data_IF_203985860218
#
_entry.id   IF_203985860218
#
_cell.length_a   1.000
_cell.length_b   1.000
_cell.length_c   1.000
_cell.angle_alpha   90.00
_cell.angle_beta   90.00
_cell.angle_gamma   90.00
#
_symmetry.space_group_name_H-M   'P 1'
#
loop_
_entity.id
_entity.type
_entity.pdbx_description
1 polymer ?
#
# COMPACT_ATOMS: atom_id res chain seq x y z
N UNK A 1 -12.69 34.80 13.21
CA UNK A 1 -11.92 34.41 14.44
C UNK A 1 -10.34 35.00 13.77
N UNK A 2 -9.08 35.41 13.56
CA UNK A 2 -8.53 35.35 13.33
C UNK A 2 -7.11 34.54 13.27
N UNK A 3 -6.77 34.01 11.95
CA UNK A 3 -5.41 33.03 12.35
C UNK A 3 -4.66 33.66 13.20
N UNK A 4 -4.04 32.38 14.38
CA UNK A 4 -2.69 32.98 14.99
C UNK A 4 -1.49 32.57 13.71
N UNK A 5 -0.85 33.73 13.36
CA UNK A 5 0.40 33.43 12.25
C UNK A 5 1.12 32.23 13.01
N UNK A 6 1.03 31.81 13.90
CA UNK A 6 1.50 30.42 14.36
C UNK A 6 1.41 29.28 14.01
N UNK A 7 0.04 28.99 13.40
CA UNK A 7 -0.75 27.63 12.86
C UNK A 7 -0.37 27.21 11.70
N UNK A 8 0.96 25.95 12.47
CA UNK A 8 0.99 24.99 11.31
C UNK A 8 0.10 24.89 9.88
N UNK A 9 0.09 24.87 8.20
CA UNK A 9 -0.18 24.54 7.88
C UNK A 9 0.06 23.16 6.88
N UNK A 10 -1.00 22.47 6.77
CA UNK A 10 -1.31 21.29 6.08
C UNK A 10 -1.41 21.31 4.38
N UNK A 11 -0.56 20.93 3.77
CA UNK A 11 -0.07 20.97 2.52
C UNK A 11 -0.56 18.88 1.93
N UNK A 12 -1.68 18.76 1.49
CA UNK A 12 -2.12 17.33 0.75
C UNK A 12 -1.42 18.03 -0.68
N UNK A 13 -0.55 16.68 -1.20
CA UNK A 13 -0.38 16.32 -2.75
C UNK A 13 -0.98 15.30 -2.83
N UNK A 14 -2.18 15.42 -3.46
CA UNK A 14 -3.40 14.27 -3.74
C UNK A 14 -4.23 14.39 -4.68
N UNK A 15 -4.86 13.66 -5.46
CA UNK A 15 -6.11 14.00 -6.37
C UNK A 15 -7.38 14.79 -5.27
N UNK A 16 -7.35 15.85 -6.10
CA UNK A 16 -8.19 16.98 -4.69
C UNK A 16 -9.93 16.26 -3.91
N UNK A 17 -10.63 15.07 -5.43
CA UNK A 17 -11.84 14.96 -4.80
C UNK A 17 -11.52 13.40 -4.23
N UNK A 18 -10.44 12.77 -4.27
CA UNK A 18 -10.36 11.62 -3.22
C UNK A 18 -11.08 11.52 -1.84
N UNK A 19 -11.40 10.51 -1.62
CA UNK A 19 -11.94 10.36 -0.09
C UNK A 19 -11.09 10.39 0.82
N UNK A 20 -9.64 10.46 1.08
CA UNK A 20 -8.66 10.70 1.65
C UNK A 20 -8.39 12.34 1.93
N UNK A 21 -8.82 13.04 1.11
CA UNK A 21 -8.52 14.55 1.42
C UNK A 21 -9.67 14.65 2.42
N UNK A 22 -11.02 14.51 1.81
CA UNK A 22 -12.20 14.46 2.70
C UNK A 22 -12.09 14.39 4.01
N UNK A 23 -11.92 13.24 4.27
CA UNK A 23 -11.57 13.02 5.37
C UNK A 23 -10.32 13.58 6.23
N UNK A 24 -9.18 13.95 5.70
CA UNK A 24 -8.30 14.62 6.34
C UNK A 24 -9.01 16.13 6.85
N UNK A 25 -9.22 16.73 5.56
CA UNK A 25 -10.09 17.93 6.09
C UNK A 25 -11.12 18.36 7.16
N UNK A 26 -12.01 16.96 7.06
CA UNK A 26 -12.61 16.54 8.49
C UNK A 26 -12.55 16.60 9.37
N UNK A 27 -11.14 15.58 9.84
CA UNK A 27 -10.16 15.62 10.91
C UNK A 27 -9.92 17.22 11.12
N UNK A 28 -9.39 18.36 10.30
CA UNK A 28 -8.81 19.30 10.48
C UNK A 28 -9.62 20.05 11.02
N UNK A 29 -11.28 20.49 10.59
CA UNK A 29 -12.31 21.16 11.15
C UNK A 29 -12.29 20.76 12.42
N UNK A 30 -12.65 19.29 12.99
CA UNK A 30 -13.05 18.62 13.89
C UNK A 30 -11.91 19.55 15.12
N UNK A 31 -10.81 19.53 14.98
CA UNK A 31 -9.77 19.94 15.51
C UNK A 31 -9.52 21.33 15.69
N UNK A 32 -10.72 22.31 14.85
CA UNK A 32 -10.39 23.47 14.66
C UNK A 32 -9.17 24.44 14.12
N UNK A 33 -8.76 23.54 13.20
CA UNK A 33 -7.51 23.89 12.61
C UNK A 33 -7.79 24.17 11.41
N UNK A 34 -7.01 25.48 10.30
CA UNK A 34 -7.61 25.96 9.17
C UNK A 34 -7.43 24.30 8.27
N UNK A 35 -8.35 24.74 7.38
CA UNK A 35 -8.44 23.67 6.12
C UNK A 35 -6.41 23.24 5.22
N UNK A 36 -6.40 22.17 4.57
CA UNK A 36 -4.83 21.99 4.20
C UNK A 36 -5.17 22.55 2.65
N UNK A 37 -4.18 23.06 2.40
CA UNK A 37 -4.15 23.39 0.95
C UNK A 37 -3.91 22.02 0.16
N UNK A 38 -4.45 21.73 -0.86
CA UNK A 38 -4.31 20.31 -1.55
C UNK A 38 -4.10 20.74 -3.16
N UNK A 39 -2.79 20.63 -3.15
CA UNK A 39 -1.97 20.04 -4.57
C UNK A 39 -2.36 18.82 -5.69
N UNK A 40 -2.78 18.92 -6.89
CA UNK A 40 -2.83 18.01 -7.41
C UNK A 40 -1.58 17.49 -7.91
N UNK A 41 -1.05 15.90 -7.90
CA UNK A 41 0.07 15.51 -8.68
C UNK A 41 -0.16 16.18 -10.13
N UNK A 42 -1.23 16.54 -11.13
CA UNK A 42 -1.13 16.97 -12.47
C UNK A 42 -0.81 18.24 -12.25
N UNK A 43 -0.63 19.17 -11.13
CA UNK A 43 -0.41 20.14 -11.29
C UNK A 43 1.28 20.40 -10.85
N UNK A 44 1.84 19.32 -10.18
CA UNK A 44 2.88 19.73 -9.84
C UNK A 44 3.92 18.99 -11.16
N UNK A 45 3.65 17.65 -11.92
CA UNK A 45 4.21 16.77 -13.02
C UNK A 45 4.11 18.32 -14.44
N UNK A 46 2.89 18.44 -13.66
CA UNK A 46 2.75 20.06 -15.09
C UNK A 46 4.11 21.01 -14.96
N UNK A 47 4.49 21.63 -13.66
CA UNK A 47 5.33 22.73 -13.48
C UNK A 47 3.89 24.16 -13.35
N UNK A 48 2.85 23.73 -12.90
CA UNK A 48 2.11 24.47 -12.70
C UNK A 48 2.06 25.34 -11.37
N UNK A 49 2.44 24.43 -10.18
CA UNK A 49 2.94 24.81 -9.16
C UNK A 49 4.33 24.16 -8.76
N UNK A 50 4.73 24.51 -7.95
CA UNK A 50 6.12 24.23 -7.21
C UNK A 50 6.71 24.27 -5.94
N UNK A 51 6.80 23.23 -5.08
CA UNK A 51 6.64 23.07 -3.19
C UNK A 51 7.59 24.34 -3.06
N UNK A 52 8.51 25.04 -3.52
CA UNK A 52 9.32 26.18 -3.03
C UNK A 52 8.30 27.37 -2.94
N UNK A 53 7.11 27.06 -3.79
CA UNK A 53 6.93 28.34 -4.07
C UNK A 53 5.27 28.06 -2.56
N UNK A 54 5.36 27.52 -2.45
CA UNK A 54 4.17 26.93 -1.28
C UNK A 54 4.51 26.65 0.22
N UNK A 55 5.80 26.64 0.08
CA UNK A 55 6.24 25.70 1.37
C UNK A 55 6.94 26.54 1.99
N UNK A 56 6.37 26.73 3.34
CA UNK A 56 7.68 27.86 4.54
C UNK A 56 7.77 26.88 5.70
N UNK A 57 8.40 27.93 6.62
CA UNK A 57 8.71 26.87 7.91
C UNK A 57 7.37 26.24 8.80
N UNK A 58 7.00 26.90 8.70
CA UNK A 58 5.06 26.07 9.23
C UNK A 58 4.37 25.10 8.62
N UNK A 59 5.16 25.01 7.34
CA UNK A 59 4.17 23.92 6.54
C UNK A 59 4.42 22.40 6.95
N UNK A 60 3.57 21.65 6.55
CA UNK A 60 3.61 20.41 7.28
C UNK A 60 2.87 19.46 5.98
N UNK A 61 4.12 18.78 4.92
CA UNK A 61 3.62 18.35 3.72
C UNK A 61 2.74 16.24 3.84
N UNK A 62 2.19 16.67 3.71
CA UNK A 62 1.34 14.58 3.25
C UNK A 62 1.10 14.62 1.77
N UNK A 63 1.82 13.75 2.01
CA UNK A 63 1.63 12.73 0.53
C UNK A 63 0.79 11.51 0.33
N UNK A 64 -0.42 11.94 -0.71
CA UNK A 64 -1.41 10.88 -0.67
C UNK A 64 -0.93 10.05 -1.51
N UNK A 65 -1.64 9.38 -1.67
CA UNK A 65 -1.93 8.19 -3.09
C UNK A 65 -2.54 8.60 -4.33
N UNK A 66 -1.66 8.71 -5.17
CA UNK A 66 -2.31 9.39 -6.38
C UNK A 66 -3.65 8.70 -6.82
N UNK A 67 -4.44 7.73 -6.09
CA UNK A 67 -5.55 6.78 -6.20
C UNK A 67 -5.99 6.58 -7.62
N UNK A 68 -7.37 6.22 -7.82
CA UNK A 68 -7.78 5.64 -9.16
C UNK A 68 -8.67 6.92 -10.12
N UNK A 69 -7.70 7.89 -10.23
CA UNK A 69 -8.17 9.13 -10.65
C UNK A 69 -7.15 8.71 -11.98
N UNK A 70 -8.18 8.50 -13.32
CA UNK A 70 -7.92 8.16 -14.33
C UNK A 70 -6.86 9.02 -15.09
N UNK A 71 -6.71 10.06 -14.98
CA UNK A 71 -5.84 10.95 -15.40
C UNK A 71 -4.25 11.22 -14.67
N UNK A 72 -4.90 10.97 -13.43
CA UNK A 72 -3.47 10.79 -12.65
C UNK A 72 -2.64 9.47 -13.08
N UNK A 73 -3.49 8.51 -13.20
CA UNK A 73 -2.73 6.95 -14.18
C UNK A 73 -2.19 7.52 -15.10
N UNK A 74 -3.03 8.08 -15.87
CA UNK A 74 -2.29 8.00 -17.42
C UNK A 74 -1.03 8.87 -17.43
N UNK A 75 -1.05 10.20 -16.64
CA UNK A 75 -0.37 10.60 -15.99
C UNK A 75 1.35 9.92 -15.66
N UNK A 76 1.38 9.34 -14.74
CA UNK A 76 2.01 8.29 -14.39
C UNK A 76 2.95 7.50 -15.58
N UNK A 77 1.92 7.01 -16.29
CA UNK A 77 2.04 5.45 -17.04
C UNK A 77 2.80 6.67 -18.62
N UNK A 78 2.31 7.96 -19.20
CA UNK A 78 3.15 8.83 -19.14
C UNK A 78 5.14 9.01 -19.33
N UNK A 79 4.85 8.91 -17.68
CA UNK A 79 6.32 9.38 -16.89
C UNK A 79 6.94 8.72 -16.87
N UNK A 80 6.36 7.41 -16.97
CA UNK A 80 6.95 5.94 -16.66
C UNK A 80 6.97 5.15 -18.31
N UNK A 81 6.51 5.83 -18.79
CA UNK A 81 6.93 5.53 -20.54
C UNK A 81 8.88 5.88 -21.03
N UNK A 82 8.76 7.32 -19.79
CA UNK A 82 10.25 7.96 -20.40
C UNK A 82 11.22 7.33 -19.50
N UNK A 83 10.84 6.66 -18.50
CA UNK A 83 12.03 6.40 -17.76
C UNK A 83 12.80 5.03 -17.93
N UNK A 84 14.32 5.04 -17.67
CA UNK A 84 14.81 3.67 -18.58
C UNK A 84 14.35 2.79 -17.94
N UNK A 85 14.45 1.40 -18.26
CA UNK A 85 14.10 -0.33 -17.18
C UNK A 85 15.17 -0.82 -18.10
N UNK A 86 15.83 -1.33 -17.16
CA UNK A 86 16.55 -2.56 -17.35
C UNK A 86 16.17 -4.07 -17.78
N UNK A 87 15.29 -4.46 -16.97
CA UNK A 87 14.03 -5.40 -16.79
C UNK A 87 13.27 -5.58 -18.23
N UNK A 88 12.92 -6.32 -18.95
CA UNK A 88 12.24 -6.84 -20.17
C UNK A 88 10.56 -6.95 -19.40
N UNK A 89 10.05 -6.21 -19.14
CA UNK A 89 8.42 -6.48 -18.65
C UNK A 89 7.35 -5.36 -19.90
N UNK A 90 6.49 -5.76 -19.57
CA UNK A 90 5.45 -5.09 -20.68
C UNK A 90 5.25 -3.56 -20.49
N UNK A 91 5.44 -3.46 -21.00
CA UNK A 91 5.69 -1.54 -21.44
C UNK A 91 4.88 -0.98 -22.69
N UNK A 92 4.09 0.19 -22.62
CA UNK A 92 3.66 0.78 -23.71
C UNK A 92 4.03 2.39 -24.30
N UNK A 93 4.28 3.01 -25.61
CA UNK A 93 4.63 4.02 -25.47
C UNK A 93 4.06 5.31 -25.14
N UNK A 94 4.46 6.61 -24.68
CA UNK A 94 3.47 7.72 -24.44
C UNK A 94 2.39 7.98 -25.03
N UNK A 95 2.39 7.79 -26.59
CA UNK A 95 1.45 7.98 -27.76
C UNK A 95 0.24 6.55 -27.82
N UNK A 96 0.74 5.19 -27.34
CA UNK A 96 -0.23 4.57 -26.50
C UNK A 96 -0.56 5.13 -25.25
N UNK A 97 -0.29 5.18 -24.05
CA UNK A 97 -1.13 5.92 -23.21
C UNK A 97 -1.97 6.68 -23.36
N UNK A 98 -1.60 8.40 -23.64
CA UNK A 98 -2.87 9.05 -24.58
C UNK A 98 -3.78 8.61 -25.02
N UNK A 99 -3.57 7.00 -26.10
CA UNK A 99 -4.70 6.94 -26.79
C UNK A 99 -5.44 5.68 -25.50
N UNK A 100 -5.27 5.91 -24.30
CA UNK A 100 -5.64 5.04 -23.58
C UNK A 100 -7.44 5.45 -22.99
N UNK A 101 -8.27 4.81 -22.98
CA UNK A 101 -9.23 5.11 -22.85
C UNK A 101 -9.66 4.47 -20.56
N UNK A 102 -10.61 4.88 -20.12
CA UNK A 102 -11.09 4.84 -18.99
C UNK A 102 -11.87 3.21 -19.33
N UNK A 103 -11.10 2.57 -18.73
CA UNK A 103 -11.94 0.59 -18.37
C UNK A 103 -11.97 0.23 -17.21
N UNK A 104 -13.31 0.25 -16.13
CA UNK A 104 -13.14 -0.04 -15.03
C UNK A 104 -12.58 -1.55 -14.63
N UNK A 105 -11.54 -1.58 -13.59
CA UNK A 105 -10.81 -2.27 -13.28
C UNK A 105 -9.61 -2.81 -13.66
N UNK A 106 -9.92 -2.42 -14.72
CA UNK A 106 -8.85 -3.20 -16.03
C UNK A 106 -7.21 -2.65 -15.09
N UNK A 107 -6.26 -3.59 -14.95
CA UNK A 107 -5.05 -3.69 -14.83
C UNK A 107 -4.07 -3.23 -16.02
N UNK A 108 -3.51 -1.60 -15.70
CA UNK A 108 -2.81 -0.95 -16.44
C UNK A 108 -1.48 -0.93 -15.86
N UNK A 109 -0.60 -1.87 -16.93
CA UNK A 109 0.58 -1.81 -16.93
C UNK A 109 1.39 -1.38 -14.77
N UNK A 110 1.26 -2.06 -14.45
CA UNK A 110 1.61 -2.12 -13.10
C UNK A 110 2.75 -1.40 -12.81
N UNK A 111 4.13 -2.11 -13.72
CA UNK A 111 5.09 -1.41 -13.60
C UNK A 111 5.57 -0.19 -14.21
N UNK A 112 4.98 -0.09 -15.21
CA UNK A 112 5.54 1.33 -16.12
C UNK A 112 4.71 2.14 -14.99
N UNK A 113 3.88 1.92 -14.52
CA UNK A 113 3.01 2.94 -13.65
C UNK A 113 3.76 3.01 -12.44
N UNK A 114 4.33 2.51 -11.89
CA UNK A 114 5.22 2.50 -10.53
C UNK A 114 6.95 3.20 -11.22
N UNK A 115 7.71 2.95 -12.04
CA UNK A 115 8.17 3.63 -12.56
C UNK A 115 8.12 5.13 -12.95
N UNK A 116 6.49 5.53 -13.48
CA UNK A 116 6.39 6.91 -13.32
C UNK A 116 5.92 7.42 -11.91
N UNK A 117 5.57 6.47 -10.80
CA UNK A 117 5.30 7.56 -9.91
C UNK A 117 6.26 7.75 -8.79
N UNK A 118 6.97 6.44 -8.91
CA UNK A 118 9.06 6.76 -8.77
C UNK A 118 9.38 8.23 -9.15
N UNK A 119 9.46 8.11 -10.17
CA UNK A 119 9.92 9.21 -10.79
C UNK A 119 9.24 10.90 -10.62
N UNK A 120 7.78 10.76 -10.28
CA UNK A 120 7.16 11.66 -9.46
C UNK A 120 7.59 11.84 -8.18
N UNK A 121 8.00 10.78 -7.87
CA UNK A 121 8.08 11.24 -6.20
C UNK A 121 10.00 11.75 -5.84
N UNK A 122 10.55 10.93 -7.00
CA UNK A 122 12.21 12.01 -7.00
C UNK A 122 12.15 14.06 -7.76
N UNK A 123 11.27 13.80 -7.92
CA UNK A 123 10.49 15.20 -8.76
C UNK A 123 10.29 15.86 -7.23
N UNK A 124 9.21 15.70 -6.72
CA UNK A 124 8.89 16.33 -5.29
C UNK A 124 10.21 15.71 -4.24
N UNK A 125 10.63 14.99 -4.10
CA UNK A 125 12.40 15.10 -3.26
C UNK A 125 13.12 16.04 -3.78
N UNK A 126 13.17 16.09 -4.92
CA UNK A 126 13.98 17.25 -5.48
C UNK A 126 13.77 18.39 -5.04
N UNK A 127 12.77 18.90 -5.04
CA UNK A 127 11.63 20.26 -4.72
C UNK A 127 12.02 20.28 -2.91
N UNK A 128 11.99 19.68 -2.41
CA UNK A 128 11.81 19.24 -1.00
C UNK A 128 13.21 20.01 -0.65
N UNK A 129 14.31 19.63 -1.51
CA UNK A 129 15.82 20.19 -1.33
C UNK A 129 16.04 21.59 -1.36
N UNK A 130 15.35 22.08 -2.28
CA UNK A 130 15.13 23.46 -2.38
C UNK A 130 14.00 24.46 -1.51
N UNK A 131 13.38 23.42 -0.25
CA UNK A 131 12.35 23.78 0.47
C UNK A 131 13.39 24.30 1.33
N UNK A 132 13.66 25.54 2.03
CA UNK A 132 14.51 25.92 3.14
C UNK A 132 14.17 25.70 5.06
N UNK A 133 12.77 25.15 4.39
CA UNK A 133 12.21 24.36 5.80
C UNK A 133 10.73 24.04 5.62
N UNK A 134 9.73 23.02 6.56
CA UNK A 134 8.50 22.34 6.12
C UNK A 134 9.32 21.08 7.08
N UNK A 135 8.16 20.61 7.46
CA UNK A 135 7.95 18.97 7.36
C UNK A 135 7.22 17.77 6.74
N UNK A 136 7.89 16.60 6.58
CA UNK A 136 7.28 16.02 5.67
C UNK A 136 6.99 14.76 6.35
N UNK A 137 5.63 14.35 6.49
CA UNK A 137 4.66 13.13 7.09
C UNK A 137 5.32 11.91 6.86
N UNK A 138 5.48 11.69 5.48
CA UNK A 138 6.05 10.30 5.25
C UNK A 138 6.96 11.20 3.54
N UNK A 139 8.46 10.68 3.60
CA UNK A 139 8.76 10.78 2.92
C UNK A 139 9.27 10.00 2.01
N UNK A 140 9.19 10.79 0.34
CA UNK A 140 8.94 10.32 -1.31
C UNK A 140 10.25 8.90 -0.93
N UNK A 141 11.33 8.88 -0.81
CA UNK A 141 11.57 7.64 -0.12
C UNK A 141 11.02 6.50 0.25
N UNK A 142 10.93 7.06 1.31
CA UNK A 142 9.86 5.70 2.22
C UNK A 142 9.04 4.97 1.62
N UNK A 143 7.89 6.09 0.57
CA UNK A 143 6.78 5.61 -0.11
C UNK A 143 7.03 4.30 -0.95
N UNK A 144 8.24 5.38 -1.96
CA UNK A 144 8.54 4.29 -2.74
C UNK A 144 9.14 2.50 -2.53
N UNK A 145 9.87 2.68 -1.55
CA UNK A 145 9.99 0.93 -0.69
C UNK A 145 9.05 0.61 -0.53
N UNK A 146 7.99 1.42 0.51
CA UNK A 146 6.62 0.59 0.86
C UNK A 146 6.05 0.06 -0.24
N UNK A 147 6.10 0.58 -1.51
CA UNK A 147 5.04 0.39 -3.28
C UNK A 147 5.94 -0.79 -3.59
N UNK A 148 6.99 -0.57 -3.11
CA UNK A 148 8.01 -2.21 -3.95
C UNK A 148 7.62 -3.42 -2.91
N UNK A 149 6.83 -4.26 -3.15
CA UNK A 149 6.78 -5.55 -2.55
C UNK A 149 7.87 -6.09 -2.16
N UNK A 150 8.97 -6.71 -3.29
CA UNK A 150 10.03 -7.44 -3.16
C UNK A 150 11.06 -6.27 -2.54
N UNK A 151 10.94 -5.74 -2.59
CA UNK A 151 12.63 -4.32 -1.44
C UNK A 151 12.20 -4.32 -0.46
N UNK A 152 10.94 -3.91 -0.21
CA UNK A 152 9.78 -3.95 0.98
C UNK A 152 10.45 -5.18 1.99
N UNK A 153 9.61 -6.41 1.60
CA UNK A 153 10.17 -7.48 2.19
C UNK A 153 11.82 -8.20 2.05
N UNK A 154 12.78 -7.97 1.54
CA UNK A 154 13.68 -8.16 1.57
C UNK A 154 14.45 -6.65 2.85
N UNK A 155 13.96 -5.46 2.95
CA UNK A 155 14.27 -5.11 3.97
C UNK A 155 13.91 -5.94 5.14
N UNK A 156 12.83 -5.86 5.51
CA UNK A 156 11.89 -6.46 6.50
C UNK A 156 12.72 -7.48 7.26
N UNK A 157 13.13 -9.00 6.13
CA UNK A 157 13.93 -9.68 6.08
C UNK A 157 14.93 -9.59 6.76
N UNK A 158 15.81 -8.85 6.34
CA UNK A 158 17.42 -8.47 6.80
C UNK A 158 17.22 -7.89 8.27
N UNK A 159 16.18 -7.17 8.69
CA UNK A 159 16.30 -6.83 9.59
C UNK A 159 15.58 -7.42 10.91
N UNK A 160 15.30 -8.61 10.04
CA UNK A 160 14.60 -9.87 11.40
C UNK A 160 13.47 -9.91 11.14
N UNK A 161 12.78 -8.94 10.99
CA UNK A 161 11.00 -9.08 11.22
C UNK A 161 10.41 -10.44 10.02
N UNK A 162 9.99 -11.49 11.13
CA UNK A 162 9.08 -11.83 10.50
C UNK A 162 8.04 -11.61 9.10
N UNK A 163 8.40 -12.65 8.18
CA UNK A 163 7.29 -12.25 6.63
C UNK A 163 7.71 -13.61 6.31
N UNK A 164 6.10 -13.84 5.48
CA UNK A 164 6.42 -14.82 4.56
C UNK A 164 7.46 -15.57 3.57
N UNK A 165 7.97 -16.66 3.47
CA UNK A 165 9.26 -16.75 2.81
C UNK A 165 9.05 -16.46 1.63
N UNK A 166 10.01 -15.79 0.45
CA UNK A 166 9.68 -15.33 -0.59
C UNK A 166 10.44 -16.33 -1.17
N UNK A 167 9.80 -16.77 -2.67
CA UNK A 167 10.29 -17.26 -3.94
C UNK A 167 10.91 -17.01 -4.95
N UNK A 168 10.98 -15.23 -4.65
CA UNK A 168 11.49 -14.49 -5.34
C UNK A 168 10.64 -13.80 -6.79
N UNK A 169 11.20 -13.38 -7.70
CA UNK A 169 10.35 -13.26 -8.50
C UNK A 169 10.31 -14.02 -9.53
N UNK A 170 9.50 -14.55 -10.97
CA UNK A 170 8.98 -15.19 -11.59
C UNK A 170 9.10 -14.33 -12.69
N UNK A 171 9.38 -15.54 -14.26
CA UNK A 171 8.88 -15.00 -15.25
C UNK A 171 7.68 -15.84 -16.25
N UNK A 172 7.40 -17.03 -15.82
CA UNK A 172 6.40 -17.80 -16.19
C UNK A 172 6.06 -18.92 -15.38
N UNK A 173 4.48 -19.30 -15.30
CA UNK A 173 4.39 -20.13 -14.39
C UNK A 173 5.05 -22.08 -14.42
N UNK A 174 5.95 -22.03 -15.55
CA UNK A 174 6.61 -23.24 -15.13
C UNK A 174 8.11 -22.63 -14.02
N UNK A 175 8.68 -21.50 -14.20
CA UNK A 175 9.37 -20.62 -13.39
C UNK A 175 8.40 -21.29 -11.83
N UNK A 176 7.08 -20.91 -12.19
CA UNK A 176 6.57 -20.46 -10.78
C UNK A 176 6.90 -21.91 -10.06
N UNK A 177 6.04 -23.45 -11.41
CA UNK A 177 5.81 -24.63 -10.33
C UNK A 177 7.35 -24.90 -9.54
N UNK A 178 8.87 -24.80 -10.74
CA UNK A 178 10.26 -25.27 -10.56
C UNK A 178 10.26 -24.32 -8.92
N UNK A 179 10.09 -23.31 -8.54
CA UNK A 179 10.68 -22.72 -7.79
C UNK A 179 9.98 -23.39 -6.62
N UNK A 180 8.63 -23.63 -6.13
CA UNK A 180 7.76 -24.61 -5.52
C UNK A 180 8.03 -25.72 -5.06
N UNK A 181 8.66 -26.70 -6.27
CA UNK A 181 9.31 -27.65 -6.20
C UNK A 181 10.56 -27.45 -5.52
N UNK A 182 11.24 -26.87 -5.99
CA UNK A 182 12.49 -26.29 -5.04
C UNK A 182 12.81 -26.07 -3.50
N UNK A 183 11.62 -25.52 -3.21
CA UNK A 183 11.05 -24.75 -2.19
C UNK A 183 10.56 -25.71 -1.43
N UNK A 184 10.04 -26.70 -1.77
CA UNK A 184 8.90 -27.99 -1.24
C UNK A 184 7.55 -26.73 -0.49
N UNK A 185 7.49 -25.83 -1.72
CA UNK A 185 5.69 -25.54 -1.04
C UNK A 185 4.39 -25.57 -2.52
N UNK A 186 3.42 -26.27 -1.37
CA UNK A 186 2.31 -26.60 -2.24
C UNK A 186 1.62 -25.52 -2.03
N UNK A 187 1.44 -24.66 -1.54
CA UNK A 187 0.86 -23.26 -1.61
C UNK A 187 1.95 -22.08 -1.56
N UNK A 188 0.85 -20.99 -2.32
CA UNK A 188 1.72 -19.69 -2.61
C UNK A 188 1.03 -18.50 -2.84
N UNK A 189 1.32 -17.44 -2.59
CA UNK A 189 0.30 -16.33 -3.21
C UNK A 189 1.48 -15.44 -4.29
N UNK A 190 1.44 -14.93 -5.48
CA UNK A 190 1.72 -14.51 -6.62
C UNK A 190 1.30 -13.25 -6.49
N UNK A 191 1.87 -12.08 -6.54
CA UNK A 191 1.04 -10.77 -6.33
C UNK A 191 1.84 -9.73 -7.64
N UNK A 192 1.27 -8.99 -7.96
CA UNK A 192 2.01 -8.24 -8.56
C UNK A 192 2.69 -7.40 -7.87
N UNK A 193 4.13 -7.21 -7.93
CA UNK A 193 5.38 -6.21 -7.51
C UNK A 193 4.53 -4.93 -6.54
N UNK A 194 4.23 -3.92 -7.79
CA UNK A 194 3.28 -2.92 -7.52
C UNK A 194 1.86 -2.53 -7.46
N UNK A 195 1.52 -3.44 -7.05
CA UNK A 195 0.21 -3.73 -6.98
C UNK A 195 -0.47 -3.20 -5.52
N UNK A 196 -1.94 -2.20 -5.69
CA UNK A 196 -2.72 -2.17 -4.77
C UNK A 196 -4.05 -2.78 -4.08
N UNK A 197 -4.77 -2.76 -3.07
CA UNK A 197 -5.89 -3.20 -3.04
C UNK A 197 -6.33 -4.22 -3.85
N UNK A 198 -5.14 -5.37 -3.30
CA UNK A 198 -5.54 -7.21 -3.83
C UNK A 198 -5.50 -6.76 -5.39
N UNK A 199 -5.26 -5.76 -6.03
CA UNK A 199 -5.11 -5.89 -7.65
C UNK A 199 -3.96 -7.65 -7.57
N UNK A 200 -4.26 -7.97 -8.66
CA UNK A 200 -3.68 -9.24 -9.16
C UNK A 200 -2.78 -10.24 -8.06
N UNK A 201 -3.82 -10.09 -7.13
CA UNK A 201 -3.23 -11.46 -6.64
C UNK A 201 -3.96 -12.54 -6.94
N UNK A 202 -2.89 -13.38 -6.69
CA UNK A 202 -3.38 -14.86 -6.96
C UNK A 202 -2.80 -15.60 -5.44
N UNK A 203 -4.06 -16.10 -4.73
CA UNK A 203 -3.81 -17.68 -4.17
C UNK A 203 -3.56 -19.35 -4.76
N UNK A 204 -2.04 -19.49 -5.24
CA UNK A 204 -2.35 -20.68 -5.92
C UNK A 204 -1.84 -21.88 -4.77
N UNK A 205 -2.42 -23.59 -5.66
CA UNK A 205 -2.31 -24.33 -4.68
C UNK A 205 -2.08 -25.55 -5.56
N UNK A 206 -1.11 -26.37 -5.11
CA UNK A 206 -1.89 -27.59 -6.08
C UNK A 206 -0.75 -29.00 -4.78
N UNK A 207 -1.29 -30.07 -5.59
CA UNK A 207 -0.79 -31.81 -5.29
C UNK A 207 -0.01 -32.07 -6.28
N UNK A 208 0.44 -31.27 -7.32
CA UNK A 208 0.89 -32.36 -8.20
C UNK A 208 0.09 -32.90 -9.28
N UNK A 209 -1.07 -33.01 -9.07
CA UNK A 209 -2.51 -33.58 -9.88
C UNK A 209 -3.76 -32.81 -10.34
N UNK A 210 -3.31 -31.87 -9.09
CA UNK A 210 -4.84 -30.79 -9.07
C UNK A 210 -4.50 -29.73 -8.49
N UNK A 211 -5.00 -28.65 -9.38
CA UNK A 211 -4.59 -27.38 -9.42
C UNK A 211 -5.64 -26.35 -9.17
N UNK A 212 -5.26 -25.26 -7.98
CA UNK A 212 -6.58 -23.91 -7.84
C UNK A 212 -5.80 -22.90 -7.57
N UNK A 213 -6.27 -21.57 -8.42
CA UNK A 213 -6.19 -20.44 -8.52
C UNK A 213 -7.01 -19.75 -7.74
N UNK A 214 -7.38 -19.14 -6.60
CA UNK A 214 -8.17 -17.98 -5.99
C UNK A 214 -7.51 -16.78 -6.57
N UNK A 215 -8.03 -15.49 -7.02
CA UNK A 215 -7.75 -14.42 -7.46
C UNK A 215 -8.78 -13.70 -7.29
N UNK A 216 -8.05 -12.14 -7.55
CA UNK A 216 -9.54 -10.86 -7.90
C UNK A 216 -9.49 -11.13 -9.47
N UNK A 217 -8.53 -11.27 -10.05
CA UNK A 217 -8.28 -11.15 -11.40
C UNK A 217 -9.28 -11.99 -12.37
N UNK A 218 -9.86 -11.42 -13.32
CA UNK A 218 -10.45 -11.88 -14.11
C UNK A 218 -9.77 -11.97 -16.05
N UNK A 219 -9.71 -12.34 -16.36
CA UNK A 219 -8.94 -12.31 -18.03
C UNK A 219 -9.92 -12.67 -19.14
N UNK A 220 -9.81 -11.36 -20.12
CA UNK A 220 -11.23 -11.48 -21.17
C UNK A 220 -10.01 -11.61 -22.31
N UNK A 221 -10.17 -12.20 -23.30
CA UNK A 221 -9.96 -11.41 -24.98
C UNK A 221 -10.22 -10.48 -25.50
N UNK A 222 -9.44 -10.00 -25.74
CA UNK A 222 -9.86 -8.49 -26.78
C UNK A 222 -8.79 -8.50 -27.90
N UNK A 223 -9.36 -8.58 -29.33
CA UNK A 223 -8.37 -8.83 -30.16
C UNK A 223 -7.33 -9.78 -30.28
N UNK A 224 -7.68 -10.79 -29.95
CA UNK A 224 -6.96 -12.05 -29.17
C UNK A 224 -5.92 -11.90 -28.14
N UNK A 225 -5.76 -10.76 -27.52
CA UNK A 225 -4.80 -10.61 -26.69
C UNK A 225 -5.32 -10.79 -25.65
N UNK A 226 -5.04 -10.82 -24.37
CA UNK A 226 -5.61 -11.02 -22.95
C UNK A 226 -5.38 -9.69 -22.71
N UNK A 227 -6.40 -9.22 -21.70
CA UNK A 227 -6.90 -8.06 -21.09
C UNK A 227 -6.96 -8.62 -19.33
N UNK A 228 -6.65 -8.16 -18.60
CA UNK A 228 -6.41 -8.68 -16.61
C UNK A 228 -7.52 -6.95 -16.44
N UNK A 229 -8.65 -7.95 -15.34
CA UNK A 229 -9.22 -6.77 -14.62
C UNK A 229 -9.18 -7.18 -13.58
N UNK A 230 -9.31 -6.64 -12.88
CA UNK A 230 -9.46 -6.52 -11.09
C UNK A 230 -11.06 -6.71 -10.83
N UNK A 231 -11.50 -7.25 -10.18
CA UNK A 231 -12.58 -7.66 -9.94
C UNK A 231 -13.03 -7.92 -8.44
N UNK A 232 -13.92 -7.30 -7.68
CA UNK A 232 -14.93 -7.34 -6.12
C UNK A 232 -15.00 -8.73 -6.19
N UNK A 233 -15.22 -9.77 -6.70
CA UNK A 233 -15.67 -10.79 -6.71
C UNK A 233 -13.94 -12.51 -6.92
N UNK A 234 -14.21 -12.90 -5.93
CA UNK A 234 -13.16 -14.05 -6.37
C UNK A 234 -13.22 -14.91 -7.13
N UNK A 235 -12.36 -15.14 -8.11
CA UNK A 235 -12.15 -16.53 -9.23
C UNK A 235 -11.62 -17.61 -8.59
N UNK A 236 -12.36 -18.41 -9.46
CA UNK A 236 -11.32 -19.91 -8.96
C UNK A 236 -11.14 -20.41 -10.41
N UNK A 237 -9.99 -20.52 -10.78
CA UNK A 237 -9.50 -21.23 -12.14
C UNK A 237 -9.02 -22.48 -11.13
N UNK A 238 -9.53 -23.45 -11.98
CA UNK A 238 -8.73 -25.36 -11.82
C UNK A 238 -8.43 -25.58 -13.02
N UNK A 239 -8.54 -25.56 -14.23
CA UNK A 239 -7.57 -25.83 -15.72
C UNK A 239 -6.17 -24.97 -15.31
N UNK A 240 -5.25 -26.11 -15.45
CA UNK A 240 -3.60 -25.50 -15.58
C UNK A 240 -3.28 -24.71 -16.41
N UNK A 241 -4.23 -24.93 -17.80
CA UNK A 241 -3.82 -23.88 -18.77
C UNK A 241 -4.40 -22.64 -18.77
N UNK A 242 -5.25 -22.30 -17.86
CA UNK A 242 -5.98 -21.14 -17.71
C UNK A 242 -5.10 -20.70 -16.49
N UNK A 243 -5.02 -21.17 -15.53
CA UNK A 243 -3.99 -20.79 -14.45
C UNK A 243 -2.67 -20.41 -14.90
N UNK A 244 -2.02 -20.95 -16.05
CA UNK A 244 -0.86 -21.00 -16.50
C UNK A 244 -0.94 -19.54 -17.50
N UNK A 245 -1.63 -19.55 -18.09
CA UNK A 245 -2.14 -18.30 -19.23
C UNK A 245 -2.17 -16.92 -18.17
N UNK A 246 -3.13 -16.76 -16.99
CA UNK A 246 -3.35 -16.04 -15.76
C UNK A 246 -1.92 -15.90 -15.23
N UNK A 247 -1.03 -16.64 -14.95
CA UNK A 247 0.21 -16.37 -14.06
C UNK A 247 1.41 -15.91 -15.27
N UNK A 248 1.08 -16.18 -16.63
CA UNK A 248 2.37 -15.78 -17.38
C UNK A 248 1.60 -14.22 -17.49
N UNK A 249 0.51 -13.96 -17.84
CA UNK A 249 0.34 -12.54 -18.11
C UNK A 249 0.54 -11.71 -16.92
N UNK A 250 0.34 -11.96 -15.84
CA UNK A 250 0.86 -11.29 -14.41
C UNK A 250 2.25 -11.13 -14.33
N UNK A 251 2.94 -12.13 -14.82
CA UNK A 251 4.42 -12.02 -14.98
C UNK A 251 5.21 -11.09 -15.80
N UNK A 252 4.11 -10.83 -16.78
CA UNK A 252 4.78 -9.36 -17.86
C UNK A 252 4.85 -8.31 -16.85
N UNK A 253 4.03 -8.12 -15.63
CA UNK A 253 3.88 -6.84 -14.99
C UNK A 253 5.20 -6.66 -13.56
N UNK A 254 6.07 -7.61 -13.62
CA UNK A 254 6.55 -7.58 -12.30
C UNK A 254 5.78 -8.71 -11.43
N UNK A 255 6.34 -9.61 -10.79
CA UNK A 255 5.79 -10.26 -9.56
C UNK A 255 6.21 -10.87 -8.74
N UNK A 256 6.32 -10.82 -7.61
CA UNK A 256 6.66 -11.34 -6.19
C UNK A 256 5.57 -12.69 -5.85
N UNK A 257 6.69 -13.64 -5.33
CA UNK A 257 6.34 -14.67 -5.15
C UNK A 257 6.34 -15.08 -3.46
N UNK A 258 5.42 -15.56 -2.93
CA UNK A 258 5.75 -15.52 -1.45
C UNK A 258 4.63 -16.81 -0.82
N UNK A 259 5.44 -17.56 0.16
CA UNK A 259 4.82 -18.82 0.77
C UNK A 259 3.25 -18.58 1.27
N UNK A 260 2.33 -18.87 1.02
CA UNK A 260 0.76 -18.82 1.85
C UNK A 260 1.19 -19.62 3.08
N UNK A 261 1.54 -19.00 4.14
CA UNK A 261 0.88 -19.30 5.23
C UNK A 261 -0.07 -19.62 6.15
N UNK A 262 -0.49 -20.50 6.55
CA UNK A 262 -2.18 -20.53 7.66
C UNK A 262 -2.07 -19.35 8.30
N UNK A 263 -3.35 -18.75 8.23
CA UNK A 263 -4.43 -18.02 9.07
C UNK A 263 -5.16 -18.15 9.92
N UNK A 264 -4.52 -17.59 10.98
CA UNK A 264 -5.78 -17.74 12.41
C UNK A 264 -7.10 -17.61 11.60
N UNK A 265 -8.20 -18.22 12.33
CA UNK A 265 -9.92 -18.12 12.19
C UNK A 265 -10.42 -17.58 13.45
N UNK A 266 -11.22 -16.87 12.74
CA UNK A 266 -12.25 -16.66 13.34
C UNK A 266 -13.79 -16.75 13.24
N UNK A 267 -15.18 -17.19 13.62
CA UNK A 267 -16.31 -17.57 12.80
C UNK A 267 -16.22 -18.16 11.65
N UNK A 268 -15.59 -19.21 11.98
CA UNK A 268 -15.46 -20.04 10.15
C UNK A 268 -14.95 -19.34 9.10
N UNK A 269 -13.80 -17.87 9.20
CA UNK A 269 -13.43 -17.43 8.30
C UNK A 269 -11.75 -17.05 8.99
N UNK A 270 -10.57 -17.05 7.63
CA UNK A 270 -9.62 -16.27 8.24
C UNK A 270 -9.49 -14.84 8.02
N UNK A 271 -8.84 -14.39 9.34
CA UNK A 271 -8.63 -13.27 8.78
C UNK A 271 -6.99 -13.19 9.15
N UNK A 272 -6.79 -11.23 9.11
CA UNK A 272 -5.58 -10.91 8.89
C UNK A 272 -6.06 -9.51 9.47
N UNK A 273 -4.77 -8.70 10.57
CA UNK A 273 -4.69 -7.49 10.94
C UNK A 273 -4.29 -6.37 10.26
N UNK A 274 -5.14 -4.97 10.16
CA UNK A 274 -4.71 -3.89 9.78
C UNK A 274 -3.84 -3.40 10.58
N UNK A 275 -2.75 -2.70 11.28
CA UNK A 275 -2.77 -1.63 12.58
C UNK A 275 -1.89 -0.79 11.78
N UNK A 276 -2.51 0.15 12.54
CA UNK A 276 -1.58 1.76 11.65
C UNK A 276 -1.14 2.20 13.26
N UNK A 277 0.15 2.42 12.33
CA UNK A 277 1.21 2.84 12.94
C UNK A 277 1.71 4.70 12.82
N UNK A 278 1.39 5.57 14.58
CA UNK A 278 1.60 7.00 13.99
C UNK A 278 2.88 7.06 14.86
N UNK A 279 3.71 7.55 14.45
CA UNK A 279 4.28 8.11 15.32
C UNK A 279 5.53 7.23 16.19
N UNK A 280 5.51 6.10 15.33
CA UNK A 280 6.51 4.99 16.22
C UNK A 280 5.24 4.01 16.86
N UNK A 281 4.11 4.79 17.56
CA UNK A 281 2.86 3.61 17.88
C UNK A 281 1.96 2.95 17.35
N UNK A 282 1.36 1.96 17.36
CA UNK A 282 0.54 1.10 16.72
C UNK A 282 -1.09 1.91 17.59
N UNK A 283 -1.71 1.79 16.59
CA UNK A 283 -2.93 2.54 17.44
C UNK A 283 -4.09 1.88 16.68
N UNK A 284 -4.75 2.53 15.83
CA UNK A 284 -6.13 1.76 14.99
C UNK A 284 -5.72 0.00 14.74
N UNK A 285 -6.61 -0.90 15.34
CA UNK A 285 -6.34 -2.13 14.84
C UNK A 285 -7.60 -2.13 14.32
N UNK A 286 -7.73 -2.77 13.33
CA UNK A 286 -8.90 -3.49 12.73
C UNK A 286 -8.63 -5.30 11.84
N UNK A 287 -9.43 -6.17 12.25
CA UNK A 287 -9.54 -7.28 11.72
C UNK A 287 -10.62 -7.42 9.93
N UNK A 288 -10.07 -8.58 9.31
CA UNK A 288 -10.06 -8.09 7.81
C UNK A 288 -10.66 -10.01 7.77
N UNK A 289 -11.91 -10.10 8.33
CA UNK A 289 -12.25 -11.66 7.97
C UNK A 289 -12.50 -11.49 6.55
N UNK A 290 -12.43 -12.81 6.07
CA UNK A 290 -12.77 -13.19 4.84
C UNK A 290 -12.85 -15.04 4.69
N UNK A 291 -13.86 -15.52 4.13
CA UNK A 291 -13.90 -16.95 4.22
C UNK A 291 -12.84 -17.77 2.89
N UNK A 292 -12.49 -16.44 2.14
CA UNK A 292 -11.31 -16.86 0.90
C UNK A 292 -9.74 -16.62 1.97
N UNK A 293 -8.67 -17.52 1.62
CA UNK A 293 -7.34 -16.83 1.83
C UNK A 293 -7.34 -15.18 1.40
N UNK A 294 -7.74 -14.56 0.29
CA UNK A 294 -7.42 -13.47 0.22
C UNK A 294 -8.40 -12.47 1.25
N UNK A 295 -7.57 -11.55 2.20
CA UNK A 295 -8.56 -10.89 3.11
C UNK A 295 -8.96 -9.79 3.49
N UNK A 296 -8.49 -8.78 1.92
CA UNK A 296 -8.46 -7.47 1.51
C UNK A 296 -10.05 -7.03 1.93
N UNK A 297 -10.40 -5.61 2.50
CA UNK A 297 -11.48 -5.14 2.58
C UNK A 297 -12.06 -4.60 1.39
N UNK A 298 -11.17 -4.40 0.23
CA UNK A 298 -12.23 -3.91 -1.18
C UNK A 298 -13.09 -5.35 -2.09
N UNK A 299 -12.78 -6.39 -1.17
CA UNK A 299 -13.32 -7.81 -1.43
C UNK A 299 -14.75 -7.92 -0.96
N UNK A 300 -15.10 -6.80 -0.36
CA UNK A 300 -17.10 -6.54 0.62
C UNK A 300 -16.49 -7.20 1.77
N UNK A 301 -15.27 -7.91 2.16
CA UNK A 301 -14.90 -8.46 3.61
C UNK A 301 -15.50 -7.48 4.75
N UNK A 302 -15.59 -8.63 5.97
CA UNK A 302 -16.17 -7.70 6.81
C UNK A 302 -14.87 -7.39 7.59
N UNK A 303 -15.36 -6.02 8.41
CA UNK A 303 -14.55 -5.51 9.39
C UNK A 303 -15.24 -6.16 10.69
N UNK A 304 -14.36 -6.32 11.75
CA UNK A 304 -14.33 -6.05 13.09
C UNK A 304 -13.74 -5.87 14.08
N UNK A 305 -14.16 -5.61 15.02
CA UNK A 305 -13.55 -5.25 16.47
C UNK A 305 -12.31 -6.58 17.04
N UNK A 306 -11.29 -5.74 17.72
CA UNK A 306 -10.64 -6.78 17.51
C UNK A 306 -10.31 -7.88 18.55
N UNK A 307 -11.27 -7.38 19.90
CA UNK A 307 -12.00 -7.56 21.19
C UNK A 307 -12.03 -9.03 21.13
N UNK A 308 -12.81 -9.97 20.22
CA UNK A 308 -12.72 -11.37 19.99
C UNK A 308 -11.35 -12.07 19.73
N UNK A 309 -10.43 -11.37 18.98
CA UNK A 309 -9.12 -11.77 18.76
C UNK A 309 -7.99 -11.35 20.12
N UNK A 310 -8.18 -10.50 20.49
CA UNK A 310 -7.70 -10.17 21.71
C UNK A 310 -8.03 -11.35 23.27
N UNK A 311 -8.62 -11.76 22.79
CA UNK A 311 -9.25 -12.50 24.32
C UNK A 311 -8.73 -14.80 24.05
N UNK A 312 -8.68 -14.57 22.59
CA UNK A 312 -7.76 -15.94 21.86
C UNK A 312 -6.46 -16.24 22.00
N UNK A 313 -5.67 -14.86 22.27
CA UNK A 313 -4.45 -14.36 21.98
C UNK A 313 -3.81 -14.05 23.65
N UNK A 314 -2.61 -14.65 23.87
CA UNK A 314 -2.13 -14.12 24.95
C UNK A 314 -1.44 -13.13 24.92
N UNK A 315 -1.73 -12.14 26.02
CA UNK A 315 -1.57 -10.59 26.58
C UNK A 315 0.02 -10.52 25.91
N UNK A 316 0.83 -11.19 25.86
CA UNK A 316 2.59 -11.14 25.54
C UNK A 316 2.40 -11.50 23.98
N UNK A 317 1.29 -12.41 23.65
CA UNK A 317 1.37 -12.67 22.10
C UNK A 317 0.84 -11.50 21.25
N UNK A 318 0.02 -11.11 21.19
CA UNK A 318 -1.05 -9.56 21.58
C UNK A 318 0.19 -8.33 21.24
N UNK A 319 0.92 -8.20 22.54
CA UNK A 319 1.61 -7.01 22.77
C UNK A 319 2.95 -6.78 21.76
N UNK A 320 3.55 -8.15 21.68
CA UNK A 320 4.49 -8.77 20.67
C UNK A 320 4.13 -8.48 19.26
N UNK A 321 2.89 -8.78 18.45
CA UNK A 321 2.33 -8.39 17.62
C UNK A 321 2.48 -6.77 17.03
N UNK A 322 1.95 -6.28 18.17
CA UNK A 322 1.64 -4.61 18.27
C UNK A 322 3.17 -3.59 18.10
N UNK A 323 4.56 -4.09 18.94
CA UNK A 323 5.75 -3.92 19.08
C UNK A 323 6.46 -4.44 17.12
N UNK A 324 6.32 -5.76 17.24
CA UNK A 324 6.42 -6.00 15.74
C UNK A 324 6.41 -4.62 14.78
N UNK A 325 4.59 -4.54 14.86
CA UNK A 325 4.40 -3.47 14.01
C UNK A 325 5.23 -1.64 14.18
N UNK A 326 5.52 -1.25 15.10
CA UNK A 326 6.32 -0.19 15.56
C UNK A 326 8.05 -0.75 15.61
N UNK A 327 8.35 -1.52 15.50
CA UNK A 327 9.71 -1.84 15.06
C UNK A 327 9.86 -1.75 13.63
N UNK A 328 9.02 -2.37 12.72
CA UNK A 328 8.45 -1.99 11.37
C UNK A 328 8.69 -0.61 10.96
N UNK A 329 8.23 -0.05 11.53
CA UNK A 329 8.23 1.77 10.83
C UNK A 329 9.67 2.46 11.58
N UNK A 330 10.12 1.62 12.76
CA UNK A 330 12.04 2.58 12.83
C UNK A 330 13.01 1.95 11.40
N UNK A 331 12.45 1.01 10.74
CA UNK A 331 13.26 0.75 9.43
C UNK A 331 12.78 2.02 8.15
N UNK A 332 11.74 2.53 8.59
CA UNK A 332 11.45 3.71 7.66
C UNK A 332 11.48 5.20 8.38
N UNK A 333 12.53 5.73 8.95
CA UNK A 333 12.71 6.87 8.98
C UNK A 333 12.49 8.11 8.99
N UNK A 334 12.15 8.15 8.09
CA UNK A 334 11.44 9.34 7.32
C UNK A 334 9.69 9.65 6.83
N UNK A 335 9.09 8.25 7.90
CA UNK A 335 7.53 8.34 7.61
C UNK A 335 7.13 7.87 8.79
N UNK A 336 5.72 9.48 9.51
CA UNK A 336 5.32 9.05 10.43
C UNK A 336 4.29 8.22 10.92
N UNK A 337 3.86 7.62 9.68
CA UNK A 337 2.43 6.69 9.95
C UNK A 337 2.81 5.90 8.68
N UNK A 338 2.59 4.50 8.71
CA UNK A 338 1.94 3.16 7.96
C UNK A 338 1.35 2.64 7.81
N UNK A 339 0.70 2.01 7.24
CA UNK A 339 -0.75 0.64 7.98
C UNK A 339 -0.18 -0.68 7.37
N UNK A 340 0.04 -1.05 8.44
CA UNK A 340 0.83 -2.78 8.68
C UNK A 340 -0.42 -3.57 8.67
N UNK A 341 -0.12 -4.51 7.55
CA UNK A 341 -0.65 -5.85 7.28
C UNK A 341 0.08 -7.08 8.42
N UNK A 342 -0.92 -7.83 9.23
CA UNK A 342 -0.11 -8.07 9.79
C UNK A 342 -1.22 -9.39 10.03
N UNK A 343 -0.28 -10.76 9.79
CA UNK A 343 -1.14 -12.33 9.82
C UNK A 343 -0.84 -12.86 11.64
N UNK A 344 -2.04 -13.32 11.76
CA UNK A 344 -1.82 -14.36 13.13
C UNK A 344 -2.23 -15.53 12.67
N UNK A 345 -1.05 -16.51 13.17
CA UNK A 345 -1.24 -18.07 12.89
C UNK A 345 -2.01 -18.73 13.57
N UNK A 346 -2.20 -19.55 12.96
CA UNK A 346 -3.67 -20.62 13.11
C UNK A 346 -3.94 -20.59 14.46
N UNK A 347 -2.59 -21.21 15.22
CA UNK A 347 -2.45 -21.57 16.93
C UNK A 347 -2.31 -20.13 17.80
N UNK A 348 -2.75 -18.58 17.31
CA UNK A 348 -2.81 -17.36 18.01
C UNK A 348 -1.57 -16.88 18.56
N UNK A 349 -0.06 -17.82 18.45
CA UNK A 349 0.53 -17.61 19.02
C UNK A 349 2.10 -16.70 18.55
N UNK A 350 2.09 -16.59 16.76
CA UNK A 350 2.58 -15.89 16.21
C UNK A 350 2.52 -15.07 15.04
N UNK A 351 3.11 -14.59 15.09
CA UNK A 351 2.80 -13.57 13.84
C UNK A 351 3.62 -13.23 12.41
N UNK A 352 3.58 -12.53 11.25
CA UNK A 352 4.43 -12.35 9.92
C UNK A 352 3.75 -10.77 9.66
N UNK A 353 4.50 -10.30 9.36
CA UNK A 353 4.55 -9.23 8.40
C UNK A 353 4.05 -8.98 7.10
N UNK A 354 2.86 -9.16 6.68
CA UNK A 354 2.28 -9.30 5.30
C UNK A 354 2.61 -8.06 3.78
N UNK A 355 2.69 -6.80 4.58
CA UNK A 355 2.54 -5.74 3.97
C UNK A 355 2.62 -4.52 4.29
N UNK A 356 3.54 -3.30 4.21
CA UNK A 356 3.26 -2.09 4.96
C UNK A 356 2.98 -1.09 3.64
N UNK A 357 2.03 -0.61 4.34
CA UNK A 357 1.42 0.49 3.22
C UNK A 357 1.75 1.66 4.01
N UNK A 358 2.39 2.73 2.40
CA UNK A 358 2.69 3.91 3.31
C UNK A 358 1.55 5.29 2.96
N UNK A 359 0.30 4.97 2.69
CA UNK A 359 -0.45 5.99 2.85
C UNK A 359 -1.62 5.99 4.42
N UNK A 360 -0.71 4.98 5.02
CA UNK A 360 -1.91 4.46 5.86
C UNK A 360 -2.84 3.30 5.78
N UNK A 361 -4.49 3.41 6.41
CA UNK A 361 -5.62 3.07 5.33
C UNK A 361 -6.62 3.83 5.52
N UNK A 362 -8.23 4.14 4.80
CA UNK A 362 -8.93 4.58 4.85
C UNK A 362 -9.96 3.63 6.43
N UNK A 363 -9.65 3.81 7.21
CA UNK A 363 -10.28 2.96 8.49
C UNK A 363 -11.61 4.18 8.81
N UNK A 364 -12.46 4.52 7.86
CA UNK A 364 -13.84 4.78 8.12
C UNK A 364 -14.40 4.20 9.20
N UNK A 365 -14.85 5.13 10.44
CA UNK A 365 -15.59 4.48 11.56
C UNK A 365 -14.99 3.68 12.58
N UNK A 366 -13.89 3.44 12.34
CA UNK A 366 -12.92 3.10 13.27
C UNK A 366 -12.10 3.71 14.54
N UNK A 367 -12.52 3.88 15.58
CA UNK A 367 -12.13 4.70 16.94
C UNK A 367 -11.58 4.13 17.22
N UNK A 368 -10.04 4.93 18.21
CA UNK A 368 -9.11 4.71 19.34
C UNK A 368 -8.96 5.68 20.11
N UNK A 369 -9.38 5.71 21.43
CA UNK A 369 -9.47 6.44 22.36
C UNK A 369 -10.28 7.73 22.04
N UNK A 370 -11.14 7.89 21.45
CA UNK A 370 -12.28 8.91 20.96
C UNK A 370 -11.89 9.49 19.75
N UNK A 371 -10.58 8.97 19.20
CA UNK A 371 -10.19 9.50 18.13
C UNK A 371 -10.12 8.29 16.88
N UNK A 372 -10.66 8.76 15.35
CA UNK A 372 -9.88 8.51 14.15
C UNK A 372 -8.35 8.53 13.92
N UNK A 373 -8.27 7.70 12.81
CA UNK A 373 -6.86 7.61 12.64
C UNK A 373 -6.39 9.30 11.92
N UNK A 374 -6.95 9.84 11.13
CA UNK A 374 -6.41 10.95 10.65
C UNK A 374 -6.68 11.91 11.94
N UNK A 375 -7.48 12.24 12.91
CA UNK A 375 -7.77 13.13 14.14
C UNK A 375 -5.83 12.43 14.92
N UNK A 376 -6.02 11.18 14.96
CA UNK A 376 -4.64 10.90 15.69
C UNK A 376 -3.46 11.23 15.05
N UNK A 377 -3.03 11.25 14.08
CA UNK A 377 -2.41 11.66 12.84
C UNK A 377 -2.00 13.05 13.29
N UNK A 378 -3.22 13.94 13.17
CA UNK A 378 -2.92 15.23 13.02
C UNK A 378 -2.27 15.62 14.28
N UNK A 379 -2.93 15.04 15.18
CA UNK A 379 -2.77 15.43 16.77
C UNK A 379 -0.85 14.99 16.83
N UNK A 380 -0.40 13.79 16.65
CA UNK A 380 0.08 13.97 17.23
C UNK A 380 1.71 14.23 16.21
N UNK A 381 1.16 14.68 15.01
CA UNK A 381 2.62 15.44 14.15
C UNK A 381 2.26 16.83 14.54
N UNK A 382 1.62 17.96 15.47
CA UNK A 382 1.32 18.78 15.85
C UNK A 382 2.02 18.56 17.17
N UNK A 383 2.18 17.25 18.15
CA UNK A 383 3.03 17.54 19.23
C UNK A 383 4.46 17.06 18.80
N UNK A 384 4.87 16.78 17.79
CA UNK A 384 5.80 16.48 16.80
C UNK A 384 6.88 17.87 17.01
N UNK A 385 6.26 18.56 16.26
CA UNK A 385 6.49 19.87 15.46
C UNK A 385 6.79 20.89 17.20
N UNK A 386 5.79 20.65 17.70
CA UNK A 386 6.14 22.07 19.13
C UNK A 386 7.01 21.25 20.12
N UNK A 387 7.12 20.00 20.28
CA UNK A 387 8.66 19.67 20.62
C UNK A 387 9.42 19.80 20.30
N UNK A 388 9.64 20.08 18.80
CA UNK A 388 11.05 20.36 18.08
C UNK A 388 11.35 21.86 18.39
N UNK A 389 10.49 22.49 18.15
CA UNK A 389 10.51 23.68 18.47
C UNK A 389 10.98 24.48 19.71
N UNK A 390 10.82 23.75 20.61
CA UNK A 390 11.02 23.96 22.33
C UNK A 390 12.26 23.77 21.88
N UNK A 391 12.92 22.42 21.45
CA UNK A 391 14.04 22.39 22.29
C UNK A 391 15.28 22.63 21.13
N UNK A 392 14.96 23.41 19.64
CA UNK A 392 15.43 24.52 19.08
C UNK A 392 15.58 25.71 19.64
N UNK A 393 15.24 26.27 20.82
CA UNK A 393 15.38 27.42 21.51
C UNK A 393 16.34 27.10 22.72
N UNK A 394 16.45 26.20 23.15
CA UNK A 394 17.55 26.00 24.03
C UNK A 394 18.71 25.70 23.72
#
# INVERSE_FOLDING_TARGET
MSQSANDPQFILIAPPTSNRVAFFQQALARLQLSPARVISYLDLLAGRITLPQIMDSNSLLRLESPGKDFAHEQALLELGAQVEEVENYARISVDEVRQLSFEKGRLLWPRQWYLGFRAALRLIEGQLLDCAKGEVMNTPRDIAVMFDKPRCHELLRDHHIRVPRSLGTIRSFEELETQMHDHHCSRVFVKLAHGSSASGVVAYQTNGRQHQATTTVEMMRHNGEWRLYNSRRLRVYRDQHEIAALINELCRHRVHVEQWLPKAGLDGKTFDLRVVVIGGKAYHVVARLSPSPITNLHLLNKRREVEAIQQRMSNAAWQTSMQTCERVMRLFPGSFYAGIDLLITADYQQHAVLEVNAFGDLLPGVWWQGQDSYTAEIKAMLARTSRCSLLARI
#
